data_IF_568305390753
#
_entry.id   IF_568305390753
#
_cell.length_a   1.000
_cell.length_b   1.000
_cell.length_c   1.000
_cell.angle_alpha   90.00
_cell.angle_beta   90.00
_cell.angle_gamma   90.00
#
_symmetry.space_group_name_H-M   'P 1'
#
loop_
_entity.id
_entity.type
_entity.pdbx_description
1 polymer ?
#
# COMPACT_ATOMS: atom_id res chain seq x y z
N UNK A 1 -9.19 -4.73 13.59
CA UNK A 1 -8.24 -4.58 12.41
C UNK A 1 -6.77 -4.89 12.99
N UNK A 2 -6.27 -5.38 12.71
CA UNK A 2 -4.74 -5.56 13.06
C UNK A 2 -4.30 -4.57 13.00
N UNK A 3 -3.12 -4.34 13.91
CA UNK A 3 -2.37 -2.99 14.18
C UNK A 3 -1.30 -2.45 13.14
N UNK A 4 -1.14 -3.66 12.56
CA UNK A 4 -0.32 -3.69 11.03
C UNK A 4 -0.90 -3.40 10.33
N UNK A 5 -2.30 -3.89 9.48
CA UNK A 5 -3.20 -3.28 9.26
C UNK A 5 -3.94 -1.84 8.92
N UNK A 6 -4.00 -1.60 10.17
CA UNK A 6 -3.98 -0.19 10.32
C UNK A 6 -2.96 1.04 10.02
N UNK A 7 -1.59 0.53 10.55
CA UNK A 7 -0.80 1.35 9.88
C UNK A 7 -0.28 1.14 8.67
N UNK A 8 -0.32 0.18 8.15
CA UNK A 8 -0.09 0.39 6.35
C UNK A 8 -1.35 0.97 5.71
N UNK A 9 -2.91 0.80 6.14
CA UNK A 9 -3.68 1.68 5.55
C UNK A 9 -3.46 3.26 5.64
N UNK A 10 -2.92 3.48 6.57
CA UNK A 10 -2.58 5.17 7.24
C UNK A 10 -0.82 5.65 6.36
N UNK A 11 -0.46 4.72 6.38
CA UNK A 11 0.90 4.76 5.63
C UNK A 11 0.26 4.94 3.70
N UNK A 12 -0.71 4.24 3.08
CA UNK A 12 -1.18 4.65 2.43
C UNK A 12 -1.76 5.31 1.80
N UNK A 13 -2.64 6.18 2.92
CA UNK A 13 -3.64 7.20 2.78
C UNK A 13 -2.65 8.40 2.44
N UNK A 14 -1.40 8.36 3.37
CA UNK A 14 -0.30 9.42 3.47
C UNK A 14 0.53 9.27 2.05
N UNK A 15 1.22 8.32 1.65
CA UNK A 15 1.96 8.14 0.27
C UNK A 15 1.45 8.11 -0.65
N UNK A 16 -0.12 8.17 -0.84
CA UNK A 16 -0.97 9.01 -2.03
C UNK A 16 -1.42 10.26 -1.96
N UNK A 17 -0.97 11.12 -1.29
CA UNK A 17 -1.16 12.40 -0.70
C UNK A 17 -2.64 13.06 -1.11
N UNK A 18 -3.11 12.07 -0.35
CA UNK A 18 -4.50 12.24 -0.70
C UNK A 18 -5.52 12.37 -2.33
N UNK A 19 -4.38 12.37 -3.17
CA UNK A 19 -4.73 12.17 -4.26
C UNK A 19 -5.76 11.32 -5.01
N UNK A 20 -5.15 10.05 -4.00
CA UNK A 20 -6.09 8.60 -4.36
C UNK A 20 -7.28 8.35 -3.33
N UNK A 21 -8.05 7.76 -3.24
CA UNK A 21 -9.20 7.53 -2.27
C UNK A 21 -9.11 5.75 -2.31
N UNK A 22 -8.83 5.23 -0.97
CA UNK A 22 -8.89 4.24 -1.12
C UNK A 22 -10.30 3.06 -0.97
N UNK A 23 -10.74 2.25 -2.13
CA UNK A 23 -11.65 1.45 -2.55
C UNK A 23 -11.82 -0.03 -2.09
N UNK A 24 -10.43 -0.26 -1.42
CA UNK A 24 -10.42 -1.79 -0.88
C UNK A 24 -9.79 -1.96 -0.13
N UNK A 25 -9.33 -2.85 1.16
CA UNK A 25 -8.61 -3.41 1.34
C UNK A 25 -8.95 -5.10 2.06
N UNK A 26 -8.32 -5.37 2.07
CA UNK A 26 -7.79 -7.00 1.83
C UNK A 26 -6.65 -7.36 2.77
N UNK A 27 -6.45 -7.90 3.73
CA UNK A 27 -6.22 -8.59 4.81
C UNK A 27 -5.58 -9.58 4.87
N UNK A 28 -5.00 -11.02 4.23
CA UNK A 28 -4.46 -12.10 4.30
C UNK A 28 -3.53 -12.94 5.29
N UNK A 29 -4.52 -13.71 6.17
CA UNK A 29 -3.64 -14.03 7.74
C UNK A 29 -3.33 -15.48 7.46
N UNK A 30 -1.75 -15.88 7.45
CA UNK A 30 -1.65 -17.33 7.84
C UNK A 30 -1.94 -17.97 8.78
N UNK A 31 -2.08 -19.38 9.27
CA UNK A 31 -2.66 -19.83 9.80
C UNK A 31 -1.96 -19.38 11.50
N UNK A 32 -0.52 -18.29 11.65
CA UNK A 32 -0.33 -17.73 12.50
C UNK A 32 -1.21 -16.63 12.65
N UNK A 33 -1.07 -16.03 13.55
CA UNK A 33 -1.56 -14.24 13.64
C UNK A 33 -1.35 -13.06 13.37
N UNK A 34 0.00 -13.56 12.86
CA UNK A 34 0.43 -11.97 11.33
C UNK A 34 -0.28 -12.21 10.28
N UNK A 35 -0.71 -11.52 9.58
CA UNK A 35 -0.96 -11.27 8.27
C UNK A 35 0.02 -11.60 7.17
N UNK A 36 -0.37 -12.26 6.26
CA UNK A 36 0.97 -13.27 5.24
C UNK A 36 1.18 -11.90 4.13
N UNK A 37 -0.10 -11.45 4.27
CA UNK A 37 -0.21 -10.33 3.01
C UNK A 37 -1.58 -9.53 3.09
N UNK A 38 -1.16 -8.01 2.92
CA UNK A 38 -1.90 -6.89 3.09
C UNK A 38 -2.06 -6.08 1.15
N UNK A 39 -2.78 -6.15 1.29
CA UNK A 39 -3.56 -5.48 -0.26
C UNK A 39 -4.29 -4.40 0.07
N UNK A 40 -4.01 -3.25 -0.61
CA UNK A 40 -4.75 -1.64 -0.89
C UNK A 40 -4.89 -1.38 -2.09
N UNK A 41 -5.86 -1.04 -2.45
CA UNK A 41 -6.42 -0.90 -3.82
C UNK A 41 -7.22 0.43 -3.67
N UNK A 42 -6.30 1.74 -4.33
CA UNK A 42 -7.05 3.01 -4.38
C UNK A 42 -7.32 3.75 -5.55
N UNK A 43 -8.00 4.17 -5.67
CA UNK A 43 -8.50 4.92 -6.99
C UNK A 43 -7.85 6.46 -6.97
N UNK A 44 -7.90 7.04 -8.20
CA UNK A 44 -8.29 8.67 -8.02
C UNK A 44 -9.68 8.91 -8.08
N UNK A 45 -9.86 10.17 -8.04
CA UNK A 45 -11.39 11.05 -7.81
C UNK A 45 -12.16 10.49 -9.44
N UNK A 46 -10.66 10.67 -10.66
CA UNK A 46 -10.92 10.67 -12.02
C UNK A 46 -10.52 9.28 -12.27
N UNK A 47 -10.81 8.34 -12.62
CA UNK A 47 -10.04 6.98 -13.18
C UNK A 47 -9.15 7.32 -14.18
N UNK A 48 -7.73 6.87 -14.23
CA UNK A 48 -7.26 6.71 -15.06
C UNK A 48 -6.72 5.76 -15.83
N UNK A 49 -6.51 5.21 -17.24
CA UNK A 49 -6.57 4.57 -17.79
C UNK A 49 -5.12 3.33 -17.40
N UNK A 50 -4.19 4.18 -16.72
CA UNK A 50 -2.88 3.84 -15.85
C UNK A 50 -2.93 2.99 -14.67
N UNK A 51 -2.93 1.81 -14.02
CA UNK A 51 -3.14 0.93 -13.11
C UNK A 51 -1.69 0.84 -12.52
N UNK A 52 -0.70 1.59 -11.25
CA UNK A 52 0.48 1.25 -11.16
C UNK A 52 0.54 0.17 -10.00
N UNK A 53 1.31 -0.74 -9.71
CA UNK A 53 1.29 -1.39 -8.59
C UNK A 53 3.05 -1.44 -7.81
N UNK A 54 2.52 -1.50 -6.59
CA UNK A 54 4.11 -1.70 -5.70
C UNK A 54 3.82 -2.52 -5.12
N UNK A 55 4.78 -3.09 -4.92
CA UNK A 55 5.02 -4.23 -3.69
C UNK A 55 6.21 -3.88 -2.54
N UNK A 56 6.24 -4.74 -1.45
CA UNK A 56 6.76 -4.37 -0.68
C UNK A 56 7.03 -5.88 0.14
N UNK A 57 8.00 -6.14 0.72
CA UNK A 57 8.34 -7.36 1.62
C UNK A 57 9.17 -7.13 2.92
N UNK A 58 8.28 -6.82 4.01
CA UNK A 58 8.96 -6.90 4.97
C UNK A 58 9.08 -8.46 6.10
N UNK A 59 9.93 -8.95 6.43
CA UNK A 59 10.03 -9.97 7.15
C UNK A 59 9.22 -11.03 6.24
N UNK A 60 8.18 -11.82 6.76
CA UNK A 60 7.25 -12.51 6.24
C UNK A 60 5.90 -11.93 5.74
N UNK A 61 5.74 -10.65 6.03
CA UNK A 61 4.59 -9.82 5.24
C UNK A 61 4.47 -9.17 3.82
N UNK A 62 3.88 -9.29 2.99
CA UNK A 62 4.06 -9.11 1.56
C UNK A 62 2.49 -7.78 1.87
N UNK A 63 2.91 -6.69 1.04
CA UNK A 63 2.56 -5.11 1.18
C UNK A 63 2.20 -4.59 0.10
N UNK A 64 1.00 -4.63 -0.46
CA UNK A 64 1.03 -4.54 -1.81
C UNK A 64 0.14 -2.97 -2.11
N UNK A 65 0.25 -2.07 -2.85
CA UNK A 65 -0.55 -1.43 -2.85
C UNK A 65 -1.02 -0.86 -4.38
N UNK A 66 -2.29 -1.13 -5.16
CA UNK A 66 -2.29 -1.02 -6.45
C UNK A 66 -3.05 0.36 -6.45
N UNK A 67 -2.80 1.35 -7.03
CA UNK A 67 -3.22 2.46 -7.82
C UNK A 67 -3.79 3.56 -8.92
N UNK A 68 -4.05 4.17 -9.20
CA UNK A 68 -4.42 4.57 -10.22
C UNK A 68 -3.48 5.81 -10.44
N UNK A 69 -2.28 6.17 -11.38
CA UNK A 69 -1.86 7.02 -11.59
C UNK A 69 -2.17 7.43 -12.95
N UNK A 70 -1.85 9.23 -12.94
CA UNK A 70 -1.87 10.17 -14.09
C UNK A 70 -0.10 9.61 -14.51
N UNK A 71 0.53 9.59 -15.36
CA UNK A 71 1.65 8.96 -15.74
C UNK A 71 2.83 10.25 -15.95
N UNK A 72 3.09 10.45 -14.45
CA UNK A 72 4.23 12.03 -14.33
C UNK A 72 4.97 10.63 -12.92
N UNK A 73 6.16 10.67 -12.96
CA UNK A 73 6.72 10.08 -11.89
C UNK A 73 6.47 9.34 -9.85
N UNK A 74 6.46 8.20 -10.67
CA UNK A 74 6.01 6.87 -9.61
C UNK A 74 7.13 5.51 -10.15
N UNK A 75 7.85 5.75 -11.05
CA UNK A 75 8.71 4.81 -10.98
C UNK A 75 9.58 4.89 -9.93
N UNK A 76 10.02 3.93 -8.92
CA UNK A 76 10.61 3.39 -8.02
C UNK A 76 10.27 2.55 -7.02
N UNK A 77 9.87 1.21 -7.52
CA UNK A 77 9.48 0.48 -5.92
C UNK A 77 10.31 0.32 -4.94
N UNK A 78 11.91 0.58 -4.83
CA UNK A 78 12.20 0.87 -3.76
C UNK A 78 12.17 1.84 -3.04
N UNK A 79 11.60 3.23 -3.20
CA UNK A 79 11.02 4.08 -3.05
C UNK A 79 9.67 4.15 -1.74
N UNK A 80 8.80 3.51 -2.50
CA UNK A 80 7.87 2.98 -1.86
C UNK A 80 8.23 1.73 -0.32
N UNK A 81 8.74 0.76 -0.81
CA UNK A 81 9.50 -0.21 0.40
C UNK A 81 10.34 0.63 0.98
N UNK A 82 10.93 2.09 1.12
CA UNK A 82 11.99 2.52 2.19
C UNK A 82 10.68 3.78 2.70
N UNK A 83 10.06 4.10 2.36
CA UNK A 83 8.95 5.21 2.68
C UNK A 83 8.00 4.42 3.98
N UNK A 84 8.09 2.90 3.29
CA UNK A 84 7.13 2.07 4.39
C UNK A 84 7.76 1.80 5.44
N UNK A 85 9.07 1.17 5.33
CA UNK A 85 9.91 0.57 5.92
C UNK A 85 9.98 2.11 7.37
N UNK A 86 10.37 3.19 6.72
CA UNK A 86 10.46 4.21 7.75
C UNK A 86 9.19 4.47 8.94
N UNK A 87 8.08 4.13 8.20
CA UNK A 87 6.99 4.80 8.53
C UNK A 87 6.55 3.54 9.94
N UNK A 88 6.84 2.06 9.63
CA UNK A 88 6.64 0.89 10.76
C UNK A 88 7.83 1.32 11.97
N UNK A 89 8.95 1.70 11.79
CA UNK A 89 9.28 2.54 12.53
C UNK A 89 9.76 3.40 13.81
N UNK A 90 8.70 4.57 12.95
CA UNK A 90 8.55 5.29 14.23
C UNK A 90 7.21 5.19 15.20
#
# INVERSE_FOLDING_TARGET
>A
ADELGAKFLEFCNSYLNEKCVIAKNEFTYQDSFLPANLAIEAYTKKPTANITMVDAYIGNVHFRLNYDCVCEEYDEDDRFKDELVKFLNK
#
